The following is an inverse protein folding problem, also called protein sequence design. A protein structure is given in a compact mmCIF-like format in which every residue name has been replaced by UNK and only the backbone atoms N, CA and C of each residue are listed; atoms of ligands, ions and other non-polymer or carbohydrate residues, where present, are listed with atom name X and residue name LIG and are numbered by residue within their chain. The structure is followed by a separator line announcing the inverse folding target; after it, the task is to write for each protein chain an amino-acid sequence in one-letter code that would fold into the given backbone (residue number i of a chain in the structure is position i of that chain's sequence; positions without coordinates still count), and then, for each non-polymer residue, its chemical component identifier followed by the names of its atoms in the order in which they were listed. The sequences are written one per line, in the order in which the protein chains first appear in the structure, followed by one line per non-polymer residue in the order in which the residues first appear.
data_IF_164839016545
#
_entry.id   IF_164839016545
#
_cell.length_a   1.000
_cell.length_b   1.000
_cell.length_c   1.000
_cell.angle_alpha   90.00
_cell.angle_beta   90.00
_cell.angle_gamma   90.00
#
_symmetry.space_group_name_H-M   'P 1'
#
loop_
_entity.id
_entity.type
_entity.pdbx_description
1 polymer ?
#
# COMPACT_ATOMS: atom_id res chain seq x y z
N UNK A 1 18.74 1.48 -20.35
CA UNK A 1 17.92 1.91 -20.92
C UNK A 1 16.41 0.88 -20.68
N UNK A 2 16.86 -0.15 -20.43
CA UNK A 2 15.21 -1.09 -20.70
C UNK A 2 14.45 -1.14 -19.39
N UNK A 3 15.05 -1.04 -18.00
CA UNK A 3 13.86 -0.87 -16.96
C UNK A 3 12.99 0.30 -16.97
N UNK A 4 12.52 1.57 -17.94
CA UNK A 4 12.13 2.72 -17.76
C UNK A 4 10.98 1.78 -18.84
N UNK A 5 11.08 1.41 -20.34
CA UNK A 5 10.17 1.17 -20.85
C UNK A 5 8.95 -0.26 -20.95
N UNK A 6 9.84 -1.36 -19.47
CA UNK A 6 8.87 -2.34 -19.14
C UNK A 6 7.87 -1.44 -17.94
N UNK A 7 8.42 -0.28 -17.33
CA UNK A 7 6.74 0.12 -16.63
C UNK A 7 6.34 0.76 -16.51
N UNK A 8 6.45 1.53 -17.96
CA UNK A 8 5.31 2.08 -18.67
C UNK A 8 4.29 0.48 -19.35
N UNK A 9 4.68 -0.40 -19.62
CA UNK A 9 4.05 -1.26 -19.91
C UNK A 9 3.18 -1.82 -19.14
N UNK A 10 3.85 -1.97 -17.75
CA UNK A 10 3.00 -2.88 -16.86
C UNK A 10 2.38 -1.80 -16.15
N UNK A 11 2.38 -0.31 -15.97
CA UNK A 11 1.44 0.38 -15.35
C UNK A 11 0.99 1.79 -16.12
N UNK A 12 0.97 1.75 -17.77
CA UNK A 12 0.45 2.39 -18.48
C UNK A 12 -1.37 3.03 -17.88
N UNK A 13 -1.18 3.88 -18.49
CA UNK A 13 -2.67 5.37 -17.66
C UNK A 13 -3.31 4.89 -16.40
N UNK A 14 -2.52 4.14 -15.17
CA UNK A 14 -2.48 4.15 -13.93
C UNK A 14 -1.88 5.78 -13.29
N UNK A 15 -2.51 6.02 -12.33
CA UNK A 15 -2.50 7.04 -11.15
C UNK A 15 -1.88 6.56 -10.21
N UNK A 16 -0.46 7.52 -9.50
CA UNK A 16 -0.13 7.18 -8.37
C UNK A 16 -0.88 6.21 -7.48
N UNK A 17 -2.12 6.95 -7.25
CA UNK A 17 -3.06 5.71 -5.94
C UNK A 17 -3.32 5.00 -6.78
N UNK A 18 -3.39 4.35 -7.92
CA UNK A 18 -3.91 2.82 -8.37
C UNK A 18 -2.65 2.14 -8.47
N UNK A 19 -1.24 2.60 -8.73
CA UNK A 19 0.30 1.83 -8.51
C UNK A 19 0.33 1.41 -6.92
N UNK A 20 -0.30 2.41 -5.90
CA UNK A 20 -0.11 2.21 -4.58
C UNK A 20 -0.89 1.18 -4.44
N UNK A 21 -2.33 1.43 -4.42
CA UNK A 21 -3.22 0.17 -4.51
C UNK A 21 -2.93 -1.07 -4.69
N UNK A 22 -2.09 -0.97 -6.04
CA UNK A 22 -1.40 -2.46 -6.67
C UNK A 22 -0.27 -3.11 -6.06
N UNK A 23 0.28 -2.19 -5.40
CA UNK A 23 1.46 -2.19 -4.61
C UNK A 23 0.61 -3.19 -2.85
N UNK A 24 0.30 -1.62 -2.43
CA UNK A 24 -1.00 -2.46 -1.19
C UNK A 24 -1.76 -3.80 -1.53
N UNK A 25 -2.53 -4.29 -2.80
CA UNK A 25 -3.07 -5.46 -2.42
C UNK A 25 -1.83 -6.62 -2.94
N UNK A 26 -0.45 -6.24 -3.40
CA UNK A 26 0.35 -7.50 -3.75
C UNK A 26 1.26 -7.90 -2.46
N UNK A 27 1.04 -6.97 -1.26
CA UNK A 27 1.70 -7.45 -0.13
C UNK A 27 0.60 -7.36 1.13
N UNK A 28 -0.45 -7.34 1.08
CA UNK A 28 -1.62 -7.76 1.66
C UNK A 28 -2.24 -9.65 1.48
N UNK A 29 -2.14 -9.71 -0.04
CA UNK A 29 -1.80 -11.04 -0.14
C UNK A 29 -0.56 -12.13 0.39
N UNK A 30 0.25 -11.76 0.50
CA UNK A 30 1.41 -11.78 1.40
C UNK A 30 1.50 -12.28 2.70
N UNK A 31 0.87 -10.95 3.64
CA UNK A 31 0.44 -10.88 4.74
C UNK A 31 -0.46 -11.62 5.24
N UNK A 32 -1.71 -11.81 4.34
CA UNK A 32 -2.70 -12.62 4.27
C UNK A 32 -3.74 -11.78 5.38
N UNK A 33 -4.95 -12.58 5.76
CA UNK A 33 -6.62 -11.24 6.01
C UNK A 33 -6.07 -10.46 7.19
N UNK A 34 -5.40 -10.92 8.08
CA UNK A 34 -4.94 -10.42 9.09
C UNK A 34 -3.79 -9.09 9.32
N UNK A 35 -3.38 -8.74 8.18
CA UNK A 35 -2.41 -7.56 7.90
C UNK A 35 -2.59 -6.50 9.06
N UNK A 36 -3.87 -6.07 9.41
CA UNK A 36 -4.26 -4.97 9.87
C UNK A 36 -3.74 -5.26 11.73
N UNK A 37 -3.75 -6.26 12.19
CA UNK A 37 -3.06 -7.04 13.46
C UNK A 37 -2.06 -6.79 13.22
N UNK A 38 -1.43 -7.56 12.37
CA UNK A 38 -0.05 -7.60 11.96
C UNK A 38 0.62 -6.24 11.66
N UNK A 39 0.21 -4.97 11.16
CA UNK A 39 0.98 -4.04 10.94
C UNK A 39 0.68 -3.33 12.45
N UNK A 40 -0.24 -2.95 13.18
CA UNK A 40 -0.25 -2.68 14.49
C UNK A 40 0.56 -4.28 15.61
N UNK A 41 0.72 -4.95 15.27
CA UNK A 41 1.90 -5.81 16.17
C UNK A 41 3.20 -5.19 16.07
N UNK A 42 3.49 -4.66 15.12
CA UNK A 42 4.81 -4.32 14.02
C UNK A 42 5.38 -3.22 14.08
N UNK A 43 4.51 -1.96 14.11
CA UNK A 43 4.38 -0.63 14.04
C UNK A 43 3.33 -0.32 15.36
N UNK A 44 3.68 0.67 16.29
CA UNK A 44 2.66 1.32 17.24
C UNK A 44 2.19 2.43 16.72
N UNK A 45 2.61 3.11 15.71
CA UNK A 45 1.74 4.09 15.28
C UNK A 45 0.23 3.54 14.73
N UNK A 46 0.18 2.23 14.13
CA UNK A 46 -1.28 1.30 14.15
C UNK A 46 -2.23 0.81 14.70
N UNK A 47 -1.26 1.05 16.07
CA UNK A 47 -2.40 0.64 17.31
C UNK A 47 -3.35 2.02 17.83
N UNK A 48 -2.67 2.98 17.18
CA UNK A 48 -3.04 4.58 17.56
C UNK A 48 -4.76 5.04 17.25
N UNK A 49 -5.79 5.45 17.64
CA UNK A 49 -6.80 6.19 16.68
C UNK A 49 -6.52 6.63 15.36
N UNK A 50 -5.46 7.02 15.60
CA UNK A 50 -4.86 8.07 14.10
C UNK A 50 -4.31 6.97 13.19
N UNK A 51 -3.63 6.19 13.92
CA UNK A 51 -3.13 4.61 13.05
C UNK A 51 -4.56 3.84 12.36
N UNK A 52 -5.70 3.05 13.00
CA UNK A 52 -6.59 2.98 13.03
C UNK A 52 -7.70 3.84 11.60
N UNK A 53 -7.40 5.14 11.35
CA UNK A 53 -7.62 5.70 10.67
C UNK A 53 -7.38 5.52 9.32
N UNK A 54 -6.07 5.47 9.49
CA UNK A 54 -5.17 5.03 7.86
C UNK A 54 -5.20 3.80 7.42
N UNK A 55 -5.63 2.59 8.34
CA UNK A 55 -6.04 1.30 7.86
C UNK A 55 -7.53 1.74 7.15
N UNK A 56 -8.00 1.83 7.77
CA UNK A 56 -9.47 2.03 7.39
C UNK A 56 -9.63 2.97 6.27
N UNK A 57 -8.82 4.14 5.91
CA UNK A 57 -9.28 5.08 4.71
C UNK A 57 -8.44 4.00 3.15
N UNK A 58 -7.26 3.01 3.62
CA UNK A 58 -6.69 2.12 2.83
C UNK A 58 -7.91 1.17 2.09
N UNK A 59 -8.20 0.66 3.45
CA UNK A 59 -9.20 -0.57 3.01
C UNK A 59 -10.46 -0.11 2.13
N UNK A 60 -11.24 1.08 2.57
CA UNK A 60 -11.99 1.80 1.73
C UNK A 60 -11.56 2.12 0.28
N UNK A 61 -10.53 2.51 0.31
CA UNK A 61 -10.09 2.44 -1.44
C UNK A 61 -8.93 1.57 -2.02
N UNK A 62 -9.62 0.49 -1.35
CA UNK A 62 -9.08 -0.90 -2.26
C UNK A 62 -10.57 -1.33 -3.17
N UNK A 63 -11.63 -0.53 -2.45
CA UNK A 63 -12.82 -0.83 -2.75
C UNK A 63 -13.34 0.43 -3.91
N UNK A 64 -12.75 1.36 -3.26
CA UNK A 64 -13.37 2.60 -4.41
C UNK A 64 -12.04 3.27 -4.49
N UNK A 65 -11.29 3.59 -5.72
CA UNK A 65 -10.20 4.05 -5.61
C UNK A 65 -10.65 5.76 -5.72
N UNK A 66 -11.61 6.10 -5.94
CA UNK A 66 -12.00 8.10 -5.54
C UNK A 66 -11.47 7.54 -4.04
N UNK A 67 -11.27 6.77 -3.12
CA UNK A 67 -11.70 7.55 -1.69
C UNK A 67 -10.15 7.45 -1.22
N UNK A 68 -10.01 7.83 -0.14
CA UNK A 68 -8.16 7.65 0.79
C UNK A 68 -7.52 8.72 0.14
N UNK A 69 -6.48 9.23 1.31
CA UNK A 69 -5.47 10.16 0.74
C UNK A 69 -4.44 9.46 0.28
N UNK A 70 -3.29 9.68 -0.39
CA UNK A 70 -2.18 9.09 -1.22
C UNK A 70 -1.65 8.89 -0.19
N UNK A 71 -0.85 9.56 0.49
CA UNK A 71 0.07 10.05 1.62
C UNK A 71 -0.41 8.78 3.03
N UNK A 72 -1.50 8.53 3.04
CA UNK A 72 -2.29 7.42 4.14
C UNK A 72 -1.85 6.20 3.11
N UNK A 73 -2.28 5.86 2.14
CA UNK A 73 -2.12 4.53 1.55
C UNK A 73 -0.59 3.97 1.25
N UNK A 74 0.40 5.08 0.72
CA UNK A 74 2.02 4.82 0.76
C UNK A 74 1.98 4.64 2.21
N UNK A 75 1.77 5.41 3.04
CA UNK A 75 2.72 4.91 4.37
C UNK A 75 2.07 3.50 4.94
N UNK A 76 0.62 3.02 5.08
CA UNK A 76 0.48 1.47 4.58
C UNK A 76 0.98 0.92 4.55
N UNK A 77 1.10 0.97 2.73
CA UNK A 77 1.47 0.17 1.71
C UNK A 77 3.34 -0.25 2.59
N UNK A 78 4.32 1.06 2.43
CA UNK A 78 5.82 1.06 2.58
C UNK A 78 5.54 0.12 4.00
N UNK A 79 4.44 0.12 5.07
CA UNK A 79 4.99 -0.87 6.01
C UNK A 79 4.48 -2.02 5.62
N UNK A 80 3.73 -2.51 4.89
CA UNK A 80 2.60 -3.53 4.71
C UNK A 80 3.94 -4.50 3.79
N UNK A 81 4.47 -3.73 2.95
CA UNK A 81 5.73 -4.05 2.14
C UNK A 81 6.80 -4.59 2.72
N UNK A 82 7.32 -3.21 3.93
CA UNK A 82 8.36 -4.06 5.19
C UNK A 82 7.90 -5.62 5.84
N UNK A 83 6.72 -5.63 5.83
CA UNK A 83 6.51 -6.85 6.77
C UNK A 83 6.40 -8.17 5.61
N UNK A 84 6.29 -7.87 4.40
CA UNK A 84 5.81 -8.76 3.24
C UNK A 84 7.69 -9.66 2.74
N UNK A 85 8.65 -8.29 3.21
CA UNK A 85 9.55 -8.75 3.17
C UNK A 85 10.00 -8.50 1.02
N UNK A 86 8.87 -7.61 0.73
CA UNK A 86 8.84 -6.67 -0.36
C UNK A 86 9.99 -5.48 -0.58
N UNK A 87 11.11 -5.23 -1.24
CA UNK A 87 11.76 -3.98 -1.51
C UNK A 87 10.55 -2.91 -1.92
N UNK A 88 10.42 -2.09 -1.15
CA UNK A 88 9.80 -1.22 -1.84
C UNK A 88 10.59 -0.43 -2.61
N UNK A 89 9.40 -0.20 -3.94
CA UNK A 89 10.02 0.33 -5.00
C UNK A 89 9.42 2.33 -5.18
N UNK A 90 10.73 2.85 -5.55
CA UNK A 90 9.96 4.12 -5.25
C UNK A 90 9.09 4.63 -6.42
N UNK A 91 7.94 5.24 -6.32
CA UNK A 91 6.86 5.56 -7.05
C UNK A 91 7.41 6.75 -8.18
N UNK A 92 8.71 7.92 -8.31
CA UNK A 92 9.44 8.59 -8.27
C UNK A 92 10.35 8.38 -9.84
#
# INVERSE_FOLDING_TARGET
MEKQQTRVKEYGCMTIKERLLLRFIKSRNVVGKNWRGVLASRDPFFNTKLGGDYLTSVAQAVSDSSRGNVDRIERVTVALEKIAGIKPVAVV
#
